data_IF_212835729475
#
_entry.id   IF_212835729475
#
_cell.length_a   1.000
_cell.length_b   1.000
_cell.length_c   1.000
_cell.angle_alpha   90.00
_cell.angle_beta   90.00
_cell.angle_gamma   90.00
#
_symmetry.space_group_name_H-M   'P 1'
#
loop_
_entity.id
_entity.type
_entity.pdbx_description
1 polymer ?
#
# COMPACT_ATOMS: atom_id res chain seq x y z
N UNK A 1 37.15 7.07 6.99
CA UNK A 1 36.24 5.83 6.73
C UNK A 1 35.31 7.36 5.57
N UNK A 2 35.29 7.19 4.65
CA UNK A 2 34.22 7.72 3.53
C UNK A 2 33.97 6.62 2.81
N UNK A 3 32.54 6.23 3.29
CA UNK A 3 31.81 6.03 1.63
C UNK A 3 30.39 5.57 2.29
N UNK A 4 29.43 6.53 2.22
CA UNK A 4 28.20 6.34 1.95
C UNK A 4 27.86 6.52 0.61
N UNK A 5 28.09 5.80 -0.43
CA UNK A 5 27.83 5.58 -1.38
C UNK A 5 26.25 5.58 -1.42
N UNK A 6 25.87 7.14 -2.84
CA UNK A 6 25.05 7.15 -2.77
C UNK A 6 23.78 6.19 -3.07
N UNK A 7 22.67 4.95 -3.12
CA UNK A 7 22.36 4.11 -2.95
C UNK A 7 21.62 5.46 -4.33
N UNK A 8 22.02 5.12 -5.93
CA UNK A 8 21.31 5.80 -6.78
C UNK A 8 20.37 4.47 -7.70
N UNK A 9 19.11 4.89 -7.04
CA UNK A 9 18.51 3.78 -7.52
C UNK A 9 18.32 3.96 -8.79
N UNK A 10 18.45 3.20 -9.90
CA UNK A 10 18.85 3.69 -11.42
C UNK A 10 17.07 3.52 -12.08
N UNK A 11 17.17 4.90 -12.56
CA UNK A 11 15.89 5.08 -12.84
C UNK A 11 14.89 3.63 -14.19
N UNK A 12 14.08 3.10 -13.94
CA UNK A 12 14.16 2.29 -15.00
C UNK A 12 13.72 2.83 -16.53
N UNK A 13 14.38 2.45 -17.33
CA UNK A 13 14.30 3.04 -18.49
C UNK A 13 12.95 2.93 -19.37
N UNK A 14 11.87 3.33 -18.49
CA UNK A 14 10.88 3.83 -19.29
C UNK A 14 10.51 4.25 -20.07
N UNK A 15 9.88 4.08 -21.78
CA UNK A 15 9.83 4.60 -22.58
C UNK A 15 9.02 6.10 -22.37
N UNK A 16 9.89 7.27 -22.35
CA UNK A 16 9.00 8.37 -21.59
C UNK A 16 8.24 9.03 -23.33
N UNK A 17 6.84 9.35 -23.23
CA UNK A 17 6.03 9.65 -24.10
C UNK A 17 6.71 11.29 -24.68
N UNK A 18 7.34 11.06 -25.56
CA UNK A 18 8.12 12.63 -26.08
C UNK A 18 6.58 13.19 -26.97
N UNK A 19 5.03 12.90 -27.27
CA UNK A 19 4.63 13.99 -27.40
C UNK A 19 3.54 14.82 -26.31
N UNK A 20 3.27 15.98 -26.80
CA UNK A 20 2.34 16.42 -25.69
C UNK A 20 1.11 15.72 -25.68
N UNK A 21 0.95 16.33 -24.06
CA UNK A 21 -0.40 15.57 -23.16
C UNK A 21 -1.43 15.57 -23.93
N UNK A 22 -2.29 14.33 -24.62
CA UNK A 22 -3.32 14.68 -25.08
C UNK A 22 -4.76 15.32 -24.10
N UNK A 23 -5.45 16.05 -24.73
CA UNK A 23 -6.88 15.91 -23.41
C UNK A 23 -7.26 14.80 -22.94
N UNK A 24 -7.26 14.95 -21.50
CA UNK A 24 -7.66 13.50 -20.86
C UNK A 24 -8.66 13.41 -21.11
N UNK A 25 -9.41 12.12 -21.85
CA UNK A 25 -10.53 11.67 -22.30
C UNK A 25 -11.60 11.67 -21.37
N UNK A 26 -12.58 12.52 -21.44
CA UNK A 26 -14.19 12.72 -20.05
C UNK A 26 -14.29 11.42 -19.86
N UNK A 27 -14.23 10.67 -18.68
CA UNK A 27 -14.85 9.39 -18.06
C UNK A 27 -16.43 9.50 -18.39
N UNK A 28 -16.91 11.16 -18.69
CA UNK A 28 -18.47 10.88 -19.09
C UNK A 28 -18.76 10.60 -20.40
N UNK A 29 -18.21 10.47 -21.23
CA UNK A 29 -18.29 9.65 -22.39
C UNK A 29 -18.19 8.33 -22.56
N UNK A 30 -17.56 7.59 -21.10
CA UNK A 30 -18.07 6.05 -20.96
C UNK A 30 -18.79 5.90 -19.33
N UNK A 31 -19.52 6.89 -19.54
CA UNK A 31 -20.44 6.77 -17.52
C UNK A 31 -21.43 5.46 -18.21
N UNK A 32 -20.47 4.30 -17.28
CA UNK A 32 -21.62 3.26 -17.26
C UNK A 32 -23.14 3.67 -16.68
N UNK A 33 -23.63 3.02 -17.58
CA UNK A 33 -24.99 3.40 -16.97
C UNK A 33 -25.49 2.30 -15.78
N UNK A 34 -26.55 3.12 -15.30
CA UNK A 34 -26.95 2.59 -13.31
C UNK A 34 -27.13 1.10 -13.63
N UNK A 35 -28.32 0.64 -14.47
CA UNK A 35 -28.27 -0.59 -14.86
C UNK A 35 -27.15 -1.79 -14.51
N UNK A 36 -25.82 -1.27 -15.48
CA UNK A 36 -25.22 -1.91 -15.50
C UNK A 36 -23.91 -1.60 -14.05
N UNK A 37 -23.94 -0.77 -13.45
CA UNK A 37 -23.39 -0.55 -12.29
C UNK A 37 -24.00 -1.21 -11.31
N UNK A 38 -25.85 -1.64 -11.15
CA UNK A 38 -25.97 -2.30 -10.11
C UNK A 38 -25.89 -3.75 -10.64
N UNK A 39 -25.84 -4.54 -11.62
CA UNK A 39 -25.02 -5.42 -12.02
C UNK A 39 -23.97 -5.37 -11.74
N UNK A 40 -23.04 -5.09 -11.82
CA UNK A 40 -21.10 -5.18 -11.33
C UNK A 40 -21.35 -5.06 -9.71
N UNK A 41 -22.38 -4.12 -8.76
CA UNK A 41 -21.98 -4.55 -7.66
C UNK A 41 -22.86 -5.78 -7.27
N UNK A 42 -23.98 -6.10 -7.78
CA UNK A 42 -24.71 -7.39 -7.08
C UNK A 42 -23.28 -8.50 -7.64
N UNK A 43 -22.79 -8.68 -9.05
CA UNK A 43 -22.07 -9.55 -9.54
C UNK A 43 -20.54 -9.23 -8.40
N UNK A 44 -20.31 -8.56 -7.99
CA UNK A 44 -18.85 -8.39 -6.60
C UNK A 44 -19.23 -8.86 -5.58
N UNK A 45 -20.42 -9.11 -5.35
CA UNK A 45 -21.19 -9.75 -4.00
C UNK A 45 -21.18 -11.18 -4.39
N UNK A 46 -21.63 -11.80 -5.04
CA UNK A 46 -21.22 -13.13 -5.56
C UNK A 46 -19.86 -13.65 -5.87
N UNK A 47 -19.14 -13.09 -6.42
CA UNK A 47 -17.41 -13.10 -6.19
C UNK A 47 -16.40 -14.08 -4.84
N UNK A 48 -16.18 -15.38 -5.12
CA UNK A 48 -15.46 -14.98 -3.92
C UNK A 48 -14.12 -13.82 -3.64
N UNK A 49 -14.55 -13.88 -2.08
CA UNK A 49 -13.48 -12.74 -1.82
C UNK A 49 -12.06 -13.16 -2.02
N UNK A 50 -11.77 -12.38 -3.15
CA UNK A 50 -10.54 -12.59 -3.74
C UNK A 50 -9.25 -12.40 -3.41
N UNK A 51 -9.23 -11.86 -2.14
CA UNK A 51 -8.00 -11.52 -0.88
C UNK A 51 -8.74 -11.50 0.17
N UNK A 52 -9.28 -12.72 0.85
CA UNK A 52 -9.52 -12.94 2.34
C UNK A 52 -8.55 -12.88 3.06
N UNK A 53 -7.65 -13.32 2.87
CA UNK A 53 -6.35 -13.03 3.48
C UNK A 53 -5.37 -11.86 3.21
N UNK A 54 -5.53 -10.39 2.48
CA UNK A 54 -5.15 -9.28 2.66
C UNK A 54 -6.40 -8.57 3.06
N UNK A 55 -7.36 -9.09 3.47
CA UNK A 55 -8.41 -7.81 3.71
C UNK A 55 -8.03 -7.79 5.87
N UNK A 56 -7.02 -6.72 5.75
CA UNK A 56 -7.45 -6.41 7.24
C UNK A 56 -8.71 -6.25 7.62
N UNK A 57 -8.91 -6.89 8.44
CA UNK A 57 -9.96 -6.53 9.63
C UNK A 57 -9.73 -5.86 10.57
N UNK A 58 -10.24 -4.81 10.96
CA UNK A 58 -10.38 -4.00 11.92
C UNK A 58 -9.67 -4.77 13.00
N UNK A 59 -10.02 -6.08 13.95
CA UNK A 59 -9.65 -6.49 14.37
C UNK A 59 -7.61 -6.44 14.24
N UNK A 60 -7.88 -7.10 12.87
CA UNK A 60 -5.94 -7.32 12.51
C UNK A 60 -5.18 -6.06 12.33
N UNK A 61 -6.27 -5.06 12.36
CA UNK A 61 -5.41 -3.97 12.30
C UNK A 61 -5.02 -3.09 14.04
N UNK A 62 -5.76 -3.72 14.82
CA UNK A 62 -5.86 -3.24 16.49
C UNK A 62 -4.89 -4.32 16.73
N UNK A 63 -4.71 -5.18 16.17
CA UNK A 63 -3.49 -6.05 16.64
C UNK A 63 -2.33 -5.78 16.46
N UNK A 64 -2.32 -5.51 14.89
CA UNK A 64 -1.15 -5.06 14.36
C UNK A 64 -0.60 -3.76 14.93
N UNK A 65 -1.08 -2.78 15.42
CA UNK A 65 -1.03 -1.69 16.27
C UNK A 65 -0.47 -2.14 17.87
N UNK A 66 -0.89 -2.72 18.11
CA UNK A 66 -0.78 -3.43 19.47
C UNK A 66 0.86 -4.05 19.31
N UNK A 67 1.04 -4.89 18.40
CA UNK A 67 1.92 -5.75 18.30
C UNK A 67 3.34 -4.13 18.16
N UNK A 68 3.06 -3.52 16.98
CA UNK A 68 3.75 -2.37 16.83
C UNK A 68 4.01 -1.48 18.29
N UNK A 69 3.24 -1.23 18.77
CA UNK A 69 3.32 -0.22 20.37
C UNK A 69 3.99 -1.32 21.23
N UNK A 70 4.13 -2.52 21.25
CA UNK A 70 4.77 -3.47 22.19
C UNK A 70 6.35 -3.70 21.82
N UNK A 71 6.79 -3.65 20.51
CA UNK A 71 8.20 -3.53 19.62
C UNK A 71 8.55 -1.99 20.23
N UNK A 72 8.07 -1.18 19.86
CA UNK A 72 8.56 0.20 20.24
C UNK A 72 8.18 0.27 22.00
N UNK A 73 8.53 -0.48 23.00
CA UNK A 73 7.84 -0.56 24.54
C UNK A 73 9.34 -1.00 24.23
N UNK A 74 10.62 -0.30 24.44
CA UNK A 74 12.07 -0.54 24.29
C UNK A 74 12.14 -0.62 26.10
N UNK A 75 11.87 -1.56 26.73
CA UNK A 75 12.47 -2.29 27.64
C UNK A 75 13.74 -3.04 27.44
N UNK A 76 14.43 -2.14 28.84
CA UNK A 76 15.56 -2.65 28.95
C UNK A 76 15.34 -4.00 29.24
N UNK A 77 16.65 -5.31 28.89
CA UNK A 77 16.70 -6.62 29.52
C UNK A 77 16.85 -6.71 31.31
N UNK A 78 17.15 -7.03 31.87
CA UNK A 78 17.06 -6.90 32.88
C UNK A 78 18.77 -7.27 32.91
N UNK A 79 19.34 -6.13 33.45
CA UNK A 79 20.84 -6.48 33.68
C UNK A 79 21.97 -5.50 32.51
N UNK A 80 21.22 -4.84 31.33
CA UNK A 80 22.17 -3.86 30.51
C UNK A 80 21.98 -2.33 30.98
N UNK A 81 22.33 -1.80 30.71
CA UNK A 81 22.29 -0.61 31.00
C UNK A 81 22.68 0.97 30.24
N UNK A 82 22.82 0.40 28.87
CA UNK A 82 22.48 1.42 27.40
C UNK A 82 21.98 0.12 26.27
N UNK A 83 21.22 0.54 25.99
CA UNK A 83 20.69 0.24 24.41
C UNK A 83 20.74 0.85 22.82
N UNK A 84 21.66 0.24 22.22
CA UNK A 84 21.74 1.43 20.82
C UNK A 84 20.96 0.49 20.03
N UNK A 85 19.97 1.75 18.93
CA UNK A 85 19.06 0.96 18.30
C UNK A 85 19.93 1.16 16.93
N UNK A 86 19.74 0.36 15.76
CA UNK A 86 20.36 0.95 14.24
C UNK A 86 18.90 0.66 13.70
#
# INVERSE_FOLDING_TARGET
>A
MPDLEQSETAAPGLPVAMSAAAPRPSLARSAPNAAFVSQLLAARDRQAPQRARRAVTPEGAAGAYGRGARMGERRMPMGYRKTLLV
#
